data_IF_802844925348
#
_entry.id   IF_802844925348
#
_cell.length_a   1.000
_cell.length_b   1.000
_cell.length_c   1.000
_cell.angle_alpha   90.00
_cell.angle_beta   90.00
_cell.angle_gamma   90.00
#
_symmetry.space_group_name_H-M   'P 1'
#
loop_
_entity.id
_entity.type
_entity.pdbx_description
1 polymer ?
#
# COMPACT_ATOMS: atom_id res chain seq x y z
N UNK A 1 3.47 -9.37 15.32
CA UNK A 1 3.71 -9.71 13.58
C UNK A 1 4.04 -11.07 13.50
N UNK A 2 3.61 -11.68 12.46
CA UNK A 2 3.93 -13.13 11.99
C UNK A 2 5.12 -12.88 10.65
N UNK A 3 5.56 -13.64 10.80
CA UNK A 3 6.70 -13.51 9.08
C UNK A 3 6.50 -14.68 8.47
N UNK A 4 6.35 -15.65 7.37
CA UNK A 4 6.77 -16.81 7.08
C UNK A 4 7.54 -16.90 5.88
N UNK A 5 8.69 -17.66 5.79
CA UNK A 5 9.08 -17.86 4.64
C UNK A 5 8.92 -18.95 3.15
N UNK A 6 9.47 -19.28 2.30
CA UNK A 6 8.95 -19.90 1.39
C UNK A 6 8.71 -21.23 1.62
N UNK A 7 9.26 -21.77 3.12
CA UNK A 7 8.76 -23.32 3.00
C UNK A 7 7.55 -23.30 4.14
N UNK A 8 7.12 -22.27 4.55
CA UNK A 8 6.00 -21.75 5.27
C UNK A 8 6.36 -22.01 6.63
N UNK A 9 7.60 -21.81 7.27
CA UNK A 9 8.61 -21.39 8.62
C UNK A 9 7.89 -20.26 8.97
N UNK A 10 7.18 -20.03 10.21
CA UNK A 10 6.51 -19.17 10.82
C UNK A 10 8.07 -18.55 11.57
N UNK A 11 8.21 -16.98 12.10
CA UNK A 11 9.14 -16.36 12.32
C UNK A 11 8.15 -14.91 13.35
N UNK A 12 8.49 -14.43 13.91
CA UNK A 12 7.91 -13.44 15.07
C UNK A 12 8.97 -12.03 14.56
N UNK A 13 8.01 -11.44 14.03
CA UNK A 13 9.12 -10.01 13.57
C UNK A 13 8.69 -9.16 14.86
N UNK A 14 9.15 -7.72 15.10
CA UNK A 14 8.74 -6.77 15.28
C UNK A 14 7.01 -6.15 15.44
N UNK A 15 7.16 -5.80 16.06
CA UNK A 15 5.48 -5.63 15.98
C UNK A 15 5.43 -4.01 15.08
N UNK A 16 4.32 -3.47 14.35
CA UNK A 16 3.94 -2.28 13.94
C UNK A 16 4.08 -1.05 15.05
N UNK A 17 4.70 -0.25 14.89
CA UNK A 17 4.63 0.83 15.99
C UNK A 17 3.46 1.59 16.29
N UNK A 18 2.28 1.10 15.55
CA UNK A 18 0.95 1.35 16.01
C UNK A 18 -0.34 0.40 14.77
N UNK A 19 -0.98 0.50 16.13
CA UNK A 19 -2.37 -0.47 15.38
C UNK A 19 -2.43 0.32 14.32
N UNK A 20 -2.55 -0.22 13.00
CA UNK A 20 -3.64 -0.14 12.20
C UNK A 20 -4.85 -1.01 11.76
N UNK A 21 -5.68 0.06 11.31
CA UNK A 21 -7.07 -0.50 11.03
C UNK A 21 -6.88 -0.15 9.43
N UNK A 22 -7.59 -1.26 8.47
CA UNK A 22 -7.84 -1.10 6.84
C UNK A 22 -5.91 -0.98 6.49
N UNK A 23 -5.17 -1.41 6.90
CA UNK A 23 -3.65 -1.22 6.44
C UNK A 23 -3.73 -1.92 5.04
N UNK A 24 -2.71 -1.16 4.18
CA UNK A 24 -2.28 -1.77 2.71
C UNK A 24 -0.81 -2.26 3.00
N UNK A 25 -0.40 -2.74 2.01
CA UNK A 25 0.89 -3.25 2.27
C UNK A 25 1.50 -3.69 1.32
N UNK A 26 2.34 -3.44 0.48
CA UNK A 26 3.15 -3.74 -0.94
C UNK A 26 4.53 -4.09 -0.59
N UNK A 27 4.94 -4.77 -1.50
CA UNK A 27 6.82 -5.03 -1.20
C UNK A 27 7.55 -4.04 -2.59
N UNK A 28 8.75 -3.61 -2.20
CA UNK A 28 9.79 -3.18 -3.41
C UNK A 28 10.65 -2.82 -3.31
N UNK A 29 11.75 -3.75 -4.17
CA UNK A 29 13.01 -4.03 -4.02
C UNK A 29 13.33 -4.92 -2.60
N UNK A 30 13.69 -4.68 -1.61
CA UNK A 30 13.91 -5.41 -0.40
C UNK A 30 13.24 -4.61 0.98
N UNK A 31 12.10 -4.13 0.23
CA UNK A 31 11.34 -3.60 1.98
C UNK A 31 9.73 -4.33 1.62
N UNK A 32 9.23 -4.67 2.41
CA UNK A 32 7.85 -4.66 2.62
C UNK A 32 7.35 -3.43 3.30
N UNK A 33 6.66 -2.90 3.23
CA UNK A 33 5.86 -1.53 3.69
C UNK A 33 4.64 -1.57 3.77
N UNK A 34 4.02 -1.27 5.26
CA UNK A 34 2.77 -1.07 5.82
C UNK A 34 2.18 0.02 6.18
N UNK A 35 1.60 0.35 5.24
CA UNK A 35 0.83 2.12 5.52
C UNK A 35 -0.77 2.06 6.69
N UNK A 36 -1.49 2.42 6.89
CA UNK A 36 -1.99 2.96 7.08
C UNK A 36 -2.82 3.77 8.21
N UNK A 37 -3.89 4.64 8.93
CA UNK A 37 -3.93 5.51 10.03
C UNK A 37 -3.14 6.93 10.05
N UNK A 38 -1.98 6.57 9.44
CA UNK A 38 -0.36 7.50 9.54
C UNK A 38 0.22 8.12 8.13
N UNK A 39 0.48 9.36 7.90
CA UNK A 39 1.16 8.96 7.17
C UNK A 39 2.56 8.22 6.95
N UNK A 40 2.90 8.00 8.05
CA UNK A 40 4.67 7.39 8.35
C UNK A 40 4.03 5.91 8.18
N UNK A 41 4.87 5.18 7.42
CA UNK A 41 4.77 3.32 7.22
C UNK A 41 5.91 3.19 8.10
N UNK A 42 5.43 1.91 8.57
CA UNK A 42 6.62 0.99 8.87
C UNK A 42 6.91 0.07 8.09
N UNK A 43 8.40 0.00 7.76
CA UNK A 43 8.95 -0.68 6.70
C UNK A 43 10.01 -1.73 7.19
N UNK A 44 9.97 -2.85 6.92
CA UNK A 44 10.59 -4.12 7.25
C UNK A 44 11.90 -4.31 6.06
N UNK A 45 12.60 -4.62 6.19
CA UNK A 45 13.81 -5.25 5.30
C UNK A 45 13.93 -7.22 5.15
N UNK A 46 14.34 -7.10 4.38
CA UNK A 46 15.07 -8.90 4.38
C UNK A 46 15.51 -9.24 5.59
N UNK A 47 15.95 -8.59 6.82
CA UNK A 47 16.34 -9.46 7.71
C UNK A 47 15.47 -8.79 8.90
N UNK A 48 14.46 -8.98 8.51
CA UNK A 48 13.09 -8.46 9.22
C UNK A 48 13.39 -7.39 9.88
N UNK A 49 14.25 -6.13 10.22
CA UNK A 49 14.49 -4.66 10.82
C UNK A 49 13.61 -4.10 10.60
N UNK A 50 12.53 -3.38 11.66
CA UNK A 50 11.80 -2.70 11.15
C UNK A 50 12.56 -1.21 11.38
N UNK A 51 12.04 -0.16 10.45
CA UNK A 51 12.41 1.30 10.04
C UNK A 51 10.96 1.68 10.02
N UNK A 52 11.16 3.06 9.73
CA UNK A 52 9.64 4.03 9.54
C UNK A 52 10.18 5.24 8.67
N UNK A 53 9.14 5.54 7.73
CA UNK A 53 9.30 6.59 7.09
C UNK A 53 8.07 7.47 6.01
N UNK A 54 8.02 8.19 6.09
CA UNK A 54 6.65 9.23 5.90
C UNK A 54 6.63 9.25 4.18
N UNK A 55 6.02 7.95 4.00
CA UNK A 55 5.24 7.10 2.59
C UNK A 55 4.44 7.71 1.72
N UNK A 56 2.97 7.72 2.93
CA UNK A 56 2.11 8.70 2.45
C UNK A 56 1.83 9.99 2.59
N UNK A 57 1.87 10.43 1.39
CA UNK A 57 1.44 12.30 1.14
C UNK A 57 0.90 12.68 2.16
N UNK A 58 -0.39 12.29 2.61
CA UNK A 58 -1.13 12.41 3.97
C UNK A 58 -1.44 10.81 4.72
N UNK A 59 -1.98 11.28 5.78
CA UNK A 59 -2.55 10.49 6.50
C UNK A 59 -3.92 10.06 5.82
N UNK A 60 -4.22 8.31 6.18
CA UNK A 60 -5.91 8.00 4.99
C UNK A 60 -5.48 6.15 5.39
N UNK A 61 -6.81 6.10 5.22
CA UNK A 61 -7.27 4.42 5.96
C UNK A 61 -7.51 4.25 4.19
N UNK A 62 -8.00 2.56 4.51
CA UNK A 62 -8.96 2.13 3.23
C UNK A 62 -8.01 2.27 2.16
N UNK A 63 -7.24 1.92 1.99
CA UNK A 63 -6.37 2.30 0.69
C UNK A 63 -5.72 0.88 0.11
N UNK A 64 -5.59 0.97 -1.44
CA UNK A 64 -5.52 -0.33 -2.09
C UNK A 64 -3.67 -0.29 -1.96
N UNK A 65 -3.25 -1.32 -2.29
CA UNK A 65 -1.26 -1.47 -2.80
C UNK A 65 -1.18 -2.50 -3.59
N UNK A 66 -0.28 -2.11 -4.40
CA UNK A 66 0.24 -3.38 -5.22
C UNK A 66 1.71 -2.83 -5.43
N UNK A 67 1.97 -3.50 -6.51
CA UNK A 67 3.71 -3.52 -6.89
C UNK A 67 3.86 -3.69 -8.50
N UNK A 68 4.31 -2.49 -9.21
CA UNK A 68 4.49 -2.81 -10.82
C UNK A 68 5.79 -2.08 -10.77
N UNK A 69 6.78 -3.05 -11.20
CA UNK A 69 8.10 -2.62 -11.71
C UNK A 69 8.99 -2.36 -10.50
N UNK A 70 9.76 -1.07 -9.96
CA UNK A 70 10.14 -0.87 -9.89
C UNK A 70 9.45 0.47 -8.28
N UNK A 71 8.08 0.01 -8.59
CA UNK A 71 7.09 0.86 -7.88
C UNK A 71 6.12 0.50 -6.83
N UNK A 72 6.40 0.70 -5.40
CA UNK A 72 5.10 0.38 -4.49
C UNK A 72 4.27 1.59 -4.53
N UNK A 73 3.01 1.13 -5.12
CA UNK A 73 2.05 2.27 -5.32
C UNK A 73 0.77 2.25 -4.17
N UNK A 74 0.24 3.24 -3.99
CA UNK A 74 -0.78 3.32 -2.33
C UNK A 74 -1.94 3.82 -3.23
N UNK A 75 -3.26 3.90 -3.36
CA UNK A 75 -4.51 4.46 -3.57
C UNK A 75 -5.47 4.52 -2.85
N UNK A 76 -5.98 5.06 -2.90
CA UNK A 76 -7.22 5.56 -2.56
C UNK A 76 -7.52 7.23 -2.04
N UNK A 77 -8.51 7.44 -1.87
CA UNK A 77 -8.96 8.28 -1.40
C UNK A 77 -8.72 10.14 -2.24
N UNK A 78 -8.56 9.74 -3.58
CA UNK A 78 -8.38 10.88 -4.56
C UNK A 78 -6.65 10.78 -4.67
N UNK A 79 -5.80 10.09 -4.01
CA UNK A 79 -4.32 10.65 -4.65
C UNK A 79 -3.98 8.93 -4.52
N UNK A 80 -3.07 8.85 -5.21
CA UNK A 80 -1.59 7.69 -5.59
C UNK A 80 -0.75 8.13 -5.05
N UNK A 81 0.00 7.17 -3.70
CA UNK A 81 1.38 7.66 -3.24
C UNK A 81 2.04 6.61 -4.16
N UNK A 82 3.67 6.70 -4.88
CA UNK A 82 4.66 5.92 -5.27
C UNK A 82 5.68 6.02 -4.60
N UNK A 83 6.36 4.52 -4.16
CA UNK A 83 7.38 4.48 -3.81
C UNK A 83 8.44 3.77 -3.88
N UNK A 84 9.45 4.12 -4.59
CA UNK A 84 10.72 3.29 -5.25
C UNK A 84 11.32 2.46 -4.22
N UNK A 85 12.66 1.59 -4.70
CA UNK A 85 13.39 0.66 -3.74
C UNK A 85 14.18 1.76 -2.91
N UNK A 86 14.15 2.50 -3.16
CA UNK A 86 14.92 3.90 -2.27
C UNK A 86 14.36 4.46 -1.36
N UNK A 87 12.61 3.84 -0.85
CA UNK A 87 12.34 4.63 -0.40
C UNK A 87 11.61 6.39 -0.55
N UNK A 88 12.17 6.76 -1.46
CA UNK A 88 11.83 7.66 -2.11
C UNK A 88 10.26 7.88 -2.76
N UNK A 89 9.86 8.99 -2.07
CA UNK A 89 8.07 9.13 -2.10
C UNK A 89 7.82 9.98 -3.47
N UNK A 90 6.67 10.13 -4.19
CA UNK A 90 6.25 10.66 -5.25
C UNK A 90 4.85 10.33 -5.19
N UNK A 91 4.06 11.52 -5.49
CA UNK A 91 2.58 11.24 -6.26
C UNK A 91 1.79 11.70 -7.50
N UNK A 92 0.51 11.17 -7.53
CA UNK A 92 0.30 11.92 -8.18
C UNK A 92 -1.60 12.55 -7.71
N UNK A 93 -1.72 13.73 -7.38
CA UNK A 93 -2.37 14.60 -7.30
C UNK A 93 -4.28 13.73 -7.44
N UNK A 94 -4.44 13.17 -8.83
CA UNK A 94 -5.44 12.47 -9.40
C UNK A 94 -5.56 11.70 -9.29
N UNK A 95 -6.55 10.81 -8.36
CA UNK A 95 -6.87 9.07 -8.25
C UNK A 95 -8.27 8.70 -8.37
N UNK A 96 -8.74 7.40 -8.12
CA UNK A 96 -9.67 7.29 -7.95
C UNK A 96 -10.20 7.30 -6.40
N UNK A 97 -10.97 8.08 -6.25
CA UNK A 97 -12.14 8.60 -4.69
C UNK A 97 -12.19 7.86 -3.84
N UNK A 98 -12.25 6.09 -4.52
CA UNK A 98 -12.71 5.50 -3.60
C UNK A 98 -11.69 4.78 -2.66
N UNK A 99 -12.48 4.06 -1.76
CA UNK A 99 -11.63 3.23 -0.68
C UNK A 99 -12.16 1.85 -0.74
N UNK A 100 -11.11 1.31 0.03
CA UNK A 100 -11.39 0.00 0.11
C UNK A 100 -11.52 -1.01 -1.39
N UNK A 101 -10.52 -0.57 -2.53
CA UNK A 101 -10.23 -1.21 -3.48
C UNK A 101 -9.61 -2.39 -3.78
N UNK A 102 -9.87 -3.18 -4.37
CA UNK A 102 -9.12 -4.07 -5.01
C UNK A 102 -7.55 -3.86 -5.70
N UNK A 103 -6.67 -4.60 -5.71
CA UNK A 103 -5.45 -4.18 -6.02
C UNK A 103 -4.52 -5.08 -6.61
N UNK A 104 -4.15 -5.20 -7.78
CA UNK A 104 -3.38 -6.35 -8.69
C UNK A 104 -2.28 -5.82 -9.65
N UNK A 105 -1.12 -6.72 -9.94
CA UNK A 105 -0.57 -6.70 -10.77
C UNK A 105 -0.63 -8.00 -12.22
N UNK A 106 -0.32 -6.66 -13.28
CA UNK A 106 -0.44 -8.30 -14.40
C UNK A 106 1.06 -7.64 -14.99
N UNK A 107 1.64 -8.03 -15.60
CA UNK A 107 2.77 -7.24 -16.51
C UNK A 107 3.40 -6.28 -15.97
N UNK A 108 3.37 -5.25 -17.26
CA UNK A 108 3.99 -3.74 -16.78
C UNK A 108 2.57 -3.17 -16.22
N UNK A 109 1.49 -3.52 -15.53
CA UNK A 109 0.22 -2.82 -15.28
C UNK A 109 -0.11 -3.05 -13.90
N UNK A 110 -0.26 -2.04 -13.13
CA UNK A 110 -0.76 -2.15 -11.37
C UNK A 110 -2.28 -1.68 -12.19
N UNK A 111 -3.36 -2.72 -11.75
CA UNK A 111 -4.82 -2.53 -11.58
C UNK A 111 -5.49 -1.87 -10.13
N UNK A 112 -6.11 -0.78 -9.75
CA UNK A 112 -7.29 -0.67 -8.91
C UNK A 112 -8.02 -0.83 -9.42
N UNK A 113 -9.42 -1.47 -8.89
CA UNK A 113 -10.81 -1.36 -9.10
C UNK A 113 -11.71 -1.43 -7.82
N UNK A 114 -12.65 -1.35 -8.19
CA UNK A 114 -13.99 -1.17 -7.55
C UNK A 114 -13.50 -0.22 -6.40
N UNK A 115 -14.63 -0.46 -5.23
CA UNK A 115 -14.75 0.51 -3.85
C UNK A 115 -15.45 1.02 -3.78
N UNK A 116 -15.71 1.81 -2.71
CA UNK A 116 -16.57 2.63 -2.64
C UNK A 116 -16.45 4.10 -2.06
N UNK A 117 -17.54 5.20 -1.56
CA UNK A 117 -17.63 6.07 -1.80
C UNK A 117 -17.00 6.94 -0.21
N UNK A 118 -16.65 6.47 0.53
CA UNK A 118 -16.56 6.41 1.86
C UNK A 118 -17.45 5.91 2.81
N UNK A 119 -17.31 5.95 3.90
CA UNK A 119 -18.01 5.03 5.42
C UNK A 119 -19.51 5.58 5.32
N UNK A 120 -20.13 6.62 4.64
CA UNK A 120 -21.65 6.99 4.95
C UNK A 120 -21.92 6.94 3.76
N UNK A 121 -21.64 6.57 2.67
CA UNK A 121 -22.63 6.66 1.07
C UNK A 121 -22.11 5.10 0.96
N UNK A 122 -22.97 4.23 0.44
CA UNK A 122 -22.94 2.96 0.35
C UNK A 122 -22.71 2.71 -1.50
N UNK A 123 -22.02 4.23 -1.81
CA UNK A 123 -22.21 3.86 -3.65
C UNK A 123 -20.71 3.25 -3.86
N UNK A 124 -21.27 2.13 -4.53
CA UNK A 124 -20.14 1.13 -5.39
C UNK A 124 -19.51 1.44 -6.25
N UNK A 125 -18.04 1.08 -7.03
CA UNK A 125 -17.80 1.48 -7.94
C UNK A 125 -17.18 0.35 -8.60
N UNK A 126 -17.62 0.51 -9.79
CA UNK A 126 -16.94 -0.43 -10.98
C UNK A 126 -16.06 0.26 -11.96
N UNK A 127 -15.17 1.16 -11.65
CA UNK A 127 -14.15 1.52 -12.37
C UNK A 127 -13.06 1.20 -12.09
N UNK A 128 -12.05 1.48 -13.32
CA UNK A 128 -10.87 0.14 -13.24
C UNK A 128 -9.44 1.86 -13.35
N UNK A 129 -8.70 1.88 -12.35
CA UNK A 129 -7.55 2.65 -12.67
C UNK A 129 -6.54 1.81 -12.74
N UNK A 130 -5.74 2.13 -13.92
CA UNK A 130 -4.23 1.51 -14.40
C UNK A 130 -3.33 2.68 -14.58
N UNK A 131 -2.17 1.84 -13.38
CA UNK A 131 -0.54 2.40 -13.81
C UNK A 131 0.47 1.49 -14.66
N UNK A 132 0.49 2.40 -15.01
CA UNK A 132 1.83 1.39 -16.04
C UNK A 132 3.27 1.51 -15.99
N UNK A 133 4.00 0.89 -15.70
CA UNK A 133 5.65 0.93 -14.96
C UNK A 133 6.83 1.65 -16.06
#
# INVERSE_FOLDING_TARGET
MDAYNASLTRTTATALSSTKNNSAAATVGNHAIFVGNTASADIYDASLTKTSAAILSTARTGLAATTVGDYAIFSGGGVADFCDASLTRSNIGTSMTGYDMGAATIGDYALFAGGHSGEKSDTAYDSVEVYTA
#
